data_IF_214224973455
#
_entry.id   IF_214224973455
#
_cell.length_a   1.000
_cell.length_b   1.000
_cell.length_c   1.000
_cell.angle_alpha   90.00
_cell.angle_beta   90.00
_cell.angle_gamma   90.00
#
_symmetry.space_group_name_H-M   'P 1'
#
loop_
_entity.id
_entity.type
_entity.pdbx_description
1 polymer ?
#
# COMPACT_ATOMS: atom_id res chain seq x y z
N UNK A 1 -8.66 20.88 16.07
CA UNK A 1 -8.99 19.47 15.10
C UNK A 1 -8.91 20.05 13.60
N UNK A 2 -9.73 20.41 13.16
CA UNK A 2 -9.40 20.60 12.06
C UNK A 2 -7.94 20.25 10.76
N UNK A 3 -6.76 21.62 11.54
CA UNK A 3 -5.51 21.90 10.94
C UNK A 3 -4.85 20.50 11.16
N UNK A 4 -5.09 19.83 12.38
CA UNK A 4 -4.27 18.72 12.90
C UNK A 4 -4.97 17.55 11.62
N UNK A 5 -6.06 17.22 11.25
CA UNK A 5 -6.68 16.85 9.94
C UNK A 5 -6.28 16.51 8.75
N UNK A 6 -6.01 18.55 8.66
CA UNK A 6 -5.64 18.89 7.38
C UNK A 6 -4.25 17.91 7.28
N UNK A 7 -3.32 18.27 8.12
CA UNK A 7 -2.08 18.25 7.78
C UNK A 7 -1.64 16.72 7.55
N UNK A 8 -1.77 15.98 8.96
CA UNK A 8 -1.91 14.64 8.82
C UNK A 8 -2.71 13.61 7.87
N UNK A 9 -3.42 14.42 7.29
CA UNK A 9 -3.87 13.65 6.02
C UNK A 9 -3.18 14.43 4.57
N UNK A 10 -2.70 15.40 4.77
CA UNK A 10 -1.50 15.79 3.53
C UNK A 10 -0.30 15.09 3.81
N UNK A 11 0.44 14.25 4.74
CA UNK A 11 1.50 14.19 4.93
C UNK A 11 1.00 12.52 4.29
N UNK A 12 0.45 12.15 4.54
CA UNK A 12 -0.34 10.48 4.20
C UNK A 12 -0.48 10.86 2.67
N UNK A 13 -1.11 11.63 2.11
CA UNK A 13 -1.38 11.83 0.85
C UNK A 13 -0.36 11.98 -0.27
N UNK A 14 0.63 12.86 0.40
CA UNK A 14 1.80 12.64 -0.56
C UNK A 14 2.89 11.40 -0.23
N UNK A 15 2.81 11.00 0.61
CA UNK A 15 3.73 9.92 0.70
C UNK A 15 2.98 8.57 -0.26
N UNK A 16 1.66 8.56 -0.21
CA UNK A 16 1.18 7.17 -1.06
C UNK A 16 1.21 7.87 -2.64
N UNK A 17 1.06 9.17 -2.34
CA UNK A 17 1.26 9.89 -4.23
C UNK A 17 2.73 9.36 -4.61
N UNK A 18 4.01 9.84 -3.89
CA UNK A 18 5.32 9.28 -4.70
C UNK A 18 5.50 8.08 -4.08
N UNK A 19 4.78 7.63 -3.71
CA UNK A 19 5.05 5.67 -3.63
C UNK A 19 4.45 5.45 -4.87
N UNK A 20 3.43 5.70 -5.17
CA UNK A 20 2.43 5.16 -6.78
C UNK A 20 3.03 5.95 -7.59
N UNK A 21 3.88 6.99 -7.94
CA UNK A 21 4.49 7.62 -9.04
C UNK A 21 5.16 7.05 -9.54
N UNK A 22 6.19 5.64 -9.51
CA UNK A 22 7.17 4.78 -9.92
C UNK A 22 6.40 4.04 -11.42
N UNK A 23 5.23 3.92 -11.12
CA UNK A 23 4.65 2.80 -12.27
C UNK A 23 4.78 2.98 -13.59
N UNK A 24 4.52 4.87 -13.86
CA UNK A 24 4.58 5.29 -15.06
C UNK A 24 6.20 5.53 -15.56
N UNK A 25 6.59 5.74 -14.93
CA UNK A 25 8.51 5.74 -15.19
C UNK A 25 9.16 4.11 -15.28
N UNK A 26 8.46 3.11 -14.60
CA UNK A 26 9.84 2.03 -14.61
C UNK A 26 9.85 1.59 -16.22
N UNK A 27 9.39 1.49 -17.29
CA UNK A 27 9.63 1.57 -18.78
C UNK A 27 10.85 2.09 -18.94
N UNK A 28 11.36 3.63 -18.40
CA UNK A 28 11.96 4.82 -18.98
C UNK A 28 13.61 3.95 -18.21
N UNK A 29 13.24 3.83 -16.55
CA UNK A 29 14.17 2.85 -16.25
C UNK A 29 14.69 2.21 -16.79
N UNK A 30 14.05 1.12 -17.68
CA UNK A 30 14.58 -0.08 -17.89
C UNK A 30 14.96 0.30 -19.28
N UNK A 31 14.55 0.81 -20.19
CA UNK A 31 15.05 1.37 -21.29
C UNK A 31 16.32 2.08 -21.17
N UNK A 32 16.81 3.47 -20.38
CA UNK A 32 17.51 4.07 -20.22
C UNK A 32 18.89 3.01 -19.47
N UNK A 33 18.44 2.64 -18.08
CA UNK A 33 19.51 1.96 -17.49
C UNK A 33 19.55 0.33 -17.39
N UNK A 34 18.91 0.55 -19.22
CA UNK A 34 19.60 -1.30 -19.80
C UNK A 34 19.18 -2.47 -18.56
N UNK A 35 17.75 -1.96 -17.88
CA UNK A 35 17.63 -3.14 -16.39
C UNK A 35 16.86 -4.34 -17.21
N UNK A 36 16.83 -5.68 -16.45
CA UNK A 36 16.26 -6.62 -16.69
C UNK A 36 14.85 -6.08 -15.85
N UNK A 37 13.42 -7.49 -16.33
CA UNK A 37 12.66 -7.31 -15.28
C UNK A 37 12.93 -7.79 -13.75
N UNK A 38 13.92 -8.02 -13.43
CA UNK A 38 14.24 -8.36 -11.97
C UNK A 38 14.63 -7.44 -11.43
N UNK A 39 15.76 -6.42 -11.63
CA UNK A 39 16.33 -5.23 -11.12
C UNK A 39 14.73 -4.75 -10.92
N UNK A 40 14.27 -4.04 -12.30
CA UNK A 40 12.98 -3.46 -12.31
C UNK A 40 11.94 -3.48 -10.99
N UNK A 41 12.14 -4.85 -10.84
CA UNK A 41 11.05 -5.55 -9.87
C UNK A 41 12.02 -5.30 -8.27
N UNK A 42 13.13 -5.51 -7.77
CA UNK A 42 13.66 -4.68 -7.32
C UNK A 42 13.53 -3.18 -6.64
N UNK A 43 13.87 -2.36 -7.71
CA UNK A 43 13.65 -1.18 -7.73
C UNK A 43 11.54 -0.41 -7.18
N UNK A 44 10.45 -1.22 -8.23
CA UNK A 44 9.51 -1.27 -7.34
C UNK A 44 9.61 -1.46 -6.30
N UNK A 45 9.65 -2.64 -5.37
CA UNK A 45 9.69 -3.49 -4.36
C UNK A 45 10.34 -2.86 -3.30
N UNK A 46 11.47 -1.48 -3.67
CA UNK A 46 12.53 -0.89 -2.43
C UNK A 46 11.75 -0.20 -1.48
N UNK A 47 10.88 0.35 -1.95
CA UNK A 47 9.78 1.01 -1.52
C UNK A 47 8.79 0.12 0.12
N UNK A 48 8.53 -0.82 -0.29
CA UNK A 48 8.33 -1.64 0.59
C UNK A 48 8.96 -2.23 0.94
N UNK A 49 10.11 -2.85 1.06
CA UNK A 49 11.06 -3.62 1.61
C UNK A 49 11.47 -2.37 2.47
N UNK A 50 11.43 -1.30 2.57
CA UNK A 50 11.83 -0.13 3.85
C UNK A 50 10.99 0.25 4.06
N UNK A 51 9.54 -0.10 4.11
CA UNK A 51 8.15 0.28 4.76
C UNK A 51 8.45 -1.43 5.59
N UNK A 52 8.45 -2.76 5.01
CA UNK A 52 8.54 -3.85 5.93
C UNK A 52 9.53 -3.71 7.02
N UNK A 53 10.58 -3.25 7.04
CA UNK A 53 11.24 -3.13 7.81
C UNK A 53 11.35 -2.59 8.64
N UNK A 54 10.63 -1.03 8.50
CA UNK A 54 10.31 -0.09 9.69
C UNK A 54 8.98 -0.09 9.89
N UNK A 55 8.06 -0.83 9.48
CA UNK A 55 6.44 -1.19 10.19
C UNK A 55 6.43 -1.10 11.99
N UNK A 56 7.36 -2.35 12.05
CA UNK A 56 6.91 -2.22 13.87
C UNK A 56 7.64 -0.90 14.44
N UNK A 57 9.44 -1.16 13.99
CA UNK A 57 9.80 0.12 14.74
C UNK A 57 9.91 1.62 14.38
N UNK A 58 8.89 1.64 13.52
CA UNK A 58 8.10 3.07 13.75
C UNK A 58 7.08 3.76 14.90
N UNK A 59 6.22 2.41 15.36
CA UNK A 59 5.31 2.88 16.00
C UNK A 59 6.22 2.75 17.38
N UNK A 60 7.18 1.92 18.00
CA UNK A 60 8.24 2.23 18.59
C UNK A 60 8.63 3.78 18.75
N UNK A 61 9.17 4.37 17.81
CA UNK A 61 9.50 5.59 17.43
C UNK A 61 8.44 6.15 18.04
N UNK A 62 7.27 6.19 17.35
CA UNK A 62 6.34 7.34 17.51
C UNK A 62 5.48 7.36 19.29
N UNK A 63 5.73 5.61 19.70
CA UNK A 63 5.49 5.43 21.18
C UNK A 63 6.43 6.30 22.58
N UNK A 64 7.86 6.40 21.65
CA UNK A 64 9.01 6.71 22.53
C UNK A 64 9.71 8.75 22.53
N UNK A 65 9.58 8.81 20.92
CA UNK A 65 9.71 10.33 20.85
C UNK A 65 8.49 10.99 20.43
N UNK A 66 7.14 10.74 20.51
CA UNK A 66 6.20 11.36 19.91
C UNK A 66 5.68 11.33 18.86
N UNK A 67 4.32 10.94 18.97
CA UNK A 67 3.71 10.85 17.13
C UNK A 67 4.14 12.13 16.55
N UNK A 68 3.87 13.27 16.81
CA UNK A 68 4.31 14.84 15.97
C UNK A 68 5.68 14.51 15.09
N UNK A 69 6.57 14.24 16.52
CA UNK A 69 7.78 13.86 15.92
C UNK A 69 8.31 12.97 15.08
N UNK A 70 7.62 11.45 15.20
CA UNK A 70 7.43 10.51 14.36
C UNK A 70 7.11 11.11 13.19
N UNK A 71 6.51 11.57 12.99
CA UNK A 71 5.89 12.45 11.45
C UNK A 71 6.72 13.20 10.34
N UNK A 72 7.03 14.25 11.94
CA UNK A 72 7.73 15.35 10.93
C UNK A 72 9.12 14.37 10.59
N UNK A 73 9.97 13.58 11.30
CA UNK A 73 11.12 13.10 10.80
C UNK A 73 10.96 11.98 9.81
N UNK A 74 9.75 11.72 9.57
CA UNK A 74 9.21 10.52 8.61
C UNK A 74 9.34 11.75 6.84
N UNK A 75 8.79 13.03 7.21
CA UNK A 75 8.25 13.85 6.39
C UNK A 75 9.69 14.29 5.38
N UNK A 76 10.89 14.72 6.65
CA UNK A 76 11.99 15.18 6.35
C UNK A 76 12.70 14.08 5.36
N UNK A 77 12.55 13.04 6.21
CA UNK A 77 13.13 11.71 5.19
C UNK A 77 12.97 11.45 3.79
N UNK A 78 11.23 11.76 3.88
CA UNK A 78 10.81 11.55 2.48
C UNK A 78 11.05 12.35 1.78
N UNK A 79 11.49 13.83 1.70
CA UNK A 79 11.94 14.67 1.69
C UNK A 79 13.03 14.81 0.69
N UNK A 80 13.94 14.40 1.69
CA UNK A 80 15.62 14.23 1.44
C UNK A 80 15.83 12.74 0.42
N UNK A 81 15.05 11.99 0.56
CA UNK A 81 14.82 10.56 -0.26
C UNK A 81 14.49 10.87 -1.46
N UNK A 82 13.71 11.65 -1.75
CA UNK A 82 12.54 11.91 -3.09
C UNK A 82 13.75 12.94 -4.06
N UNK A 83 14.40 13.75 -3.20
CA UNK A 83 15.10 14.49 -4.02
C UNK A 83 16.21 13.91 -4.91
N UNK A 84 16.58 12.87 -3.99
CA UNK A 84 18.26 11.78 -4.14
C UNK A 84 17.52 10.98 -5.47
N UNK A 85 16.57 10.23 -5.54
CA UNK A 85 15.83 10.21 -6.23
C UNK A 85 16.02 10.88 -7.64
N UNK A 86 15.05 11.71 -7.44
CA UNK A 86 14.75 12.81 -8.64
C UNK A 86 16.62 13.37 -9.30
N UNK A 87 17.48 12.84 -8.78
CA UNK A 87 18.63 13.42 -8.84
C UNK A 87 19.93 12.30 -9.50
N UNK A 88 19.83 10.81 -9.44
CA UNK A 88 20.92 10.18 -9.48
C UNK A 88 20.38 9.23 -10.49
N UNK A 89 21.16 8.74 -11.61
CA UNK A 89 20.78 7.87 -12.51
C UNK A 89 21.19 6.17 -12.29
N UNK A 90 21.92 6.10 -10.79
CA UNK A 90 22.56 4.95 -10.75
C UNK A 90 21.77 4.23 -9.74
N UNK A 91 21.08 3.00 -10.29
CA UNK A 91 20.40 2.21 -10.03
C UNK A 91 20.43 1.29 -8.59
N UNK A 92 21.49 1.15 -8.32
CA UNK A 92 21.58 0.93 -6.70
C UNK A 92 21.24 2.06 -5.97
N UNK A 93 21.98 3.62 -6.47
CA UNK A 93 21.20 4.62 -5.52
C UNK A 93 19.67 5.37 -5.42
N UNK A 94 18.90 4.99 -6.87
CA UNK A 94 17.52 4.42 -6.76
C UNK A 94 17.08 3.71 -5.91
N UNK A 95 17.52 2.43 -5.43
CA UNK A 95 16.80 1.15 -4.55
C UNK A 95 16.93 2.06 -3.56
N UNK A 96 18.37 2.47 -2.96
CA UNK A 96 18.37 2.57 -1.95
C UNK A 96 17.09 3.66 -1.36
N UNK A 97 17.36 4.92 -2.16
CA UNK A 97 16.35 6.14 -1.90
C UNK A 97 15.08 5.74 -1.73
N UNK A 98 13.94 4.56 -2.36
CA UNK A 98 13.48 3.83 -2.73
C UNK A 98 12.93 3.39 -1.21
N UNK A 99 14.14 2.72 -1.02
CA UNK A 99 13.82 1.98 0.68
C UNK A 99 13.64 2.82 1.19
N UNK A 100 14.35 4.12 1.27
CA UNK A 100 14.69 5.02 2.23
C UNK A 100 13.05 5.94 2.17
N UNK A 101 12.46 6.25 1.17
CA UNK A 101 11.01 6.44 1.21
C UNK A 101 9.99 5.47 1.85
N UNK A 102 10.67 4.19 1.65
CA UNK A 102 9.89 3.25 2.44
C UNK A 102 9.87 3.07 4.10
N UNK A 103 10.96 3.27 4.22
CA UNK A 103 11.29 3.66 5.97
C UNK A 103 10.41 5.24 6.24
N UNK A 104 10.31 6.08 5.42
CA UNK A 104 9.81 7.09 5.98
C UNK A 104 8.45 7.64 5.68
N UNK A 105 7.99 6.51 5.21
CA UNK A 105 6.42 5.99 4.82
C UNK A 105 5.77 5.71 6.06
N UNK A 106 6.93 4.61 6.61
CA UNK A 106 6.41 3.70 8.11
C UNK A 106 5.98 4.96 8.82
N UNK A 107 7.12 5.89 8.99
CA UNK A 107 7.35 7.18 10.00
C UNK A 107 5.75 7.54 10.41
N UNK A 108 5.91 8.20 9.06
CA UNK A 108 4.57 9.14 8.58
C UNK A 108 3.19 8.73 8.79
N UNK A 109 3.21 7.24 8.42
CA UNK A 109 2.33 6.56 8.76
C UNK A 109 1.69 6.08 10.35
N UNK A 110 2.81 5.88 11.26
CA UNK A 110 2.86 5.47 12.60
C UNK A 110 2.69 7.00 12.99
N UNK A 111 3.06 8.19 12.81
CA UNK A 111 2.76 9.41 13.39
C UNK A 111 1.79 9.75 13.27
N UNK A 112 1.42 10.23 11.65
CA UNK A 112 0.26 11.20 11.56
C UNK A 112 -1.25 10.16 12.43
N UNK A 113 -1.21 8.60 11.78
CA UNK A 113 -2.37 8.23 12.15
C UNK A 113 -2.78 7.90 13.84
N UNK A 114 -1.11 7.52 14.92
CA UNK A 114 -1.70 7.69 16.17
C UNK A 114 -1.45 9.50 16.90
N UNK A 115 -0.69 10.67 15.90
CA UNK A 115 -1.30 11.98 16.80
C UNK A 115 -2.93 12.29 16.32
N UNK A 116 -3.41 11.83 14.77
CA UNK A 116 -4.79 11.76 14.86
C UNK A 116 -5.95 11.31 16.37
N UNK A 117 -5.47 9.88 16.66
CA UNK A 117 -6.26 9.06 17.07
C UNK A 117 -6.34 9.59 18.57
N UNK A 118 -5.00 10.29 18.91
CA UNK A 118 -5.21 10.12 20.48
C UNK A 118 -5.51 11.66 20.82
N UNK A 119 -5.27 12.67 19.76
CA UNK A 119 -6.24 13.82 19.84
C UNK A 119 -7.51 13.65 19.57
N UNK A 120 -8.19 12.87 18.62
CA UNK A 120 -9.48 12.54 18.70
C UNK A 120 -10.52 12.39 19.89
N UNK A 121 -11.90 12.98 19.82
CA UNK A 121 -12.85 12.44 20.94
C UNK A 121 -12.87 11.42 20.22
N UNK A 122 -13.23 10.27 21.11
CA UNK A 122 -13.91 8.84 21.19
C UNK A 122 -14.76 8.44 19.81
N UNK A 123 -15.92 10.05 19.94
CA UNK A 123 -17.04 9.71 19.09
C UNK A 123 -16.54 9.60 17.34
N UNK A 124 -15.15 10.73 17.62
CA UNK A 124 -15.30 11.01 15.65
C UNK A 124 -13.71 10.31 15.25
N UNK A 125 -13.42 9.53 16.56
CA UNK A 125 -12.20 8.80 15.42
C UNK A 125 -12.36 7.91 14.46
N UNK A 126 -13.49 7.09 14.88
CA UNK A 126 -13.24 6.35 13.34
C UNK A 126 -13.71 7.48 12.10
N UNK A 127 -14.40 8.58 11.65
CA UNK A 127 -14.61 9.77 11.15
C UNK A 127 -13.26 9.99 10.43
N UNK A 128 -12.23 10.16 11.54
CA UNK A 128 -10.80 10.69 11.08
C UNK A 128 -9.96 9.89 10.14
N UNK A 129 -10.10 8.66 11.12
CA UNK A 129 -9.41 7.46 10.55
C UNK A 129 -10.08 7.15 9.09
N UNK A 130 -11.14 7.32 8.67
CA UNK A 130 -11.51 7.65 7.52
C UNK A 130 -11.21 8.63 6.50
N UNK A 131 -11.05 9.81 7.23
CA UNK A 131 -10.57 10.96 5.93
C UNK A 131 -9.74 10.58 6.21
N UNK A 132 -8.07 10.02 6.98
CA UNK A 132 -7.22 9.81 6.59
C UNK A 132 -6.74 8.90 5.73
N UNK A 133 -7.42 7.38 5.72
CA UNK A 133 -7.42 6.11 4.57
C UNK A 133 -7.84 6.84 2.94
N UNK A 134 -9.33 7.96 3.11
CA UNK A 134 -9.41 8.33 2.34
C UNK A 134 -8.70 9.26 1.24
N UNK A 135 -7.71 10.13 2.29
CA UNK A 135 -6.49 11.10 1.05
C UNK A 135 -5.49 9.79 1.10
N UNK A 136 -5.17 8.87 1.46
CA UNK A 136 -4.17 8.07 0.76
C UNK A 136 -4.78 7.55 -0.47
N UNK A 137 -5.94 7.10 -0.27
CA UNK A 137 -6.45 7.09 -2.04
C UNK A 137 -6.52 8.06 -2.52
N UNK A 138 -6.71 9.14 -2.76
CA UNK A 138 -6.66 10.53 -3.27
C UNK A 138 -5.29 10.53 -3.73
N UNK A 139 -4.30 10.08 -3.12
CA UNK A 139 -2.68 10.32 -2.93
C UNK A 139 -2.42 9.35 -4.13
N UNK A 140 -3.09 7.91 -4.27
CA UNK A 140 -2.57 6.82 -5.46
C UNK A 140 -3.33 6.90 -6.54
N UNK A 141 -4.17 7.84 -6.70
CA UNK A 141 -5.21 8.63 -7.70
C UNK A 141 -3.44 9.27 -8.51
N UNK A 142 -3.52 10.47 -7.50
CA UNK A 142 -2.40 11.33 -8.44
C UNK A 142 -1.41 10.66 -8.64
N UNK A 143 -0.69 9.52 -8.04
CA UNK A 143 0.64 9.45 -7.85
C UNK A 143 1.17 9.21 -9.38
N UNK A 144 0.40 7.86 -10.17
CA UNK A 144 0.30 7.81 -11.58
C UNK A 144 0.75 9.35 -12.55
N UNK A 145 -0.32 10.26 -12.28
CA UNK A 145 0.06 11.72 -12.72
C UNK A 145 1.07 12.18 -12.87
N UNK A 146 1.74 12.44 -11.77
CA UNK A 146 2.58 12.88 -11.27
C UNK A 146 4.21 12.05 -11.74
N UNK A 147 3.63 10.44 -11.94
CA UNK A 147 4.79 9.85 -12.80
C UNK A 147 4.97 9.90 -13.95
N UNK A 148 3.89 10.27 -14.69
CA UNK A 148 3.83 10.27 -16.17
C UNK A 148 4.23 12.18 -16.08
N UNK A 149 3.91 13.27 -15.80
CA UNK A 149 4.64 14.40 -15.53
C UNK A 149 5.87 14.30 -15.47
N UNK A 150 6.56 13.24 -14.38
CA UNK A 150 8.31 13.21 -13.93
C UNK A 150 8.84 12.67 -15.44
N UNK A 151 8.02 12.02 -15.97
CA UNK A 151 8.61 11.59 -17.46
C UNK A 151 8.43 12.75 -18.30
N UNK A 152 7.71 13.91 -18.23
CA UNK A 152 8.21 14.90 -19.40
C UNK A 152 8.49 16.29 -19.18
N UNK A 153 8.47 16.25 -17.94
CA UNK A 153 9.05 17.47 -17.32
C UNK A 153 10.66 17.60 -16.99
N UNK A 154 11.25 16.34 -15.70
CA UNK A 154 12.14 15.74 -16.00
C UNK A 154 11.72 15.55 -14.30
N UNK A 155 12.45 14.28 -13.81
CA UNK A 155 12.00 13.24 -12.37
C UNK A 155 13.10 14.19 -11.25
N UNK A 156 13.94 15.23 -11.33
CA UNK A 156 14.34 16.36 -10.54
C UNK A 156 13.63 17.29 -10.31
N UNK A 157 12.59 17.54 -11.06
CA UNK A 157 11.64 18.61 -10.93
C UNK A 157 10.34 18.32 -10.27
N UNK A 158 9.91 17.13 -10.62
CA UNK A 158 8.93 16.27 -9.51
C UNK A 158 8.91 16.23 -8.51
N UNK A 159 10.47 14.95 -8.33
CA UNK A 159 10.65 14.82 -7.17
C UNK A 159 11.49 15.52 -6.03
N UNK A 160 12.10 16.70 -6.61
CA UNK A 160 12.95 17.46 -6.12
C UNK A 160 11.61 18.50 -5.75
N UNK A 161 10.07 18.46 -5.72
CA UNK A 161 9.34 19.39 -5.30
C UNK A 161 9.06 19.05 -3.96
N UNK A 162 9.02 17.66 -3.74
CA UNK A 162 9.07 17.34 -2.11
C UNK A 162 9.11 17.49 -1.67
N UNK A 163 10.94 17.69 -1.60
CA UNK A 163 11.42 18.54 -0.40
C UNK A 163 10.84 19.72 -0.06
N UNK A 164 10.59 20.74 -0.85
CA UNK A 164 9.58 21.85 -0.71
C UNK A 164 8.99 21.48 0.25
N UNK A 165 7.69 21.00 -0.73
CA UNK A 165 6.54 20.29 0.29
C UNK A 165 6.21 19.70 1.59
N UNK A 166 7.18 19.06 1.47
CA UNK A 166 7.14 17.91 2.83
C UNK A 166 7.94 18.71 4.14
N UNK A 167 9.20 19.73 3.96
CA UNK A 167 9.67 20.59 4.60
C UNK A 167 8.52 21.91 5.13
N UNK A 168 7.92 22.23 4.19
CA UNK A 168 6.67 23.26 4.75
C UNK A 168 5.86 22.46 5.54
N UNK A 169 5.42 21.09 5.12
CA UNK A 169 4.23 20.69 6.03
C UNK A 169 4.97 19.96 7.41
N UNK A 170 6.53 19.68 7.46
CA UNK A 170 6.69 19.68 8.75
C UNK A 170 7.00 20.76 9.52
N UNK A 171 7.10 21.90 9.01
CA UNK A 171 7.07 23.12 9.69
C UNK A 171 6.05 23.47 9.72
N UNK A 172 4.90 23.22 9.29
CA UNK A 172 3.62 23.72 9.72
C UNK A 172 3.42 22.35 11.21
N UNK A 173 2.88 21.51 10.57
CA UNK A 173 3.05 20.02 12.00
C UNK A 173 4.22 21.10 13.38
N UNK A 174 5.40 21.37 13.70
CA UNK A 174 5.93 21.58 14.40
C UNK A 174 5.28 22.58 15.44
N UNK A 175 4.78 23.24 14.50
CA UNK A 175 3.85 24.62 15.48
C UNK A 175 2.38 24.11 16.23
N UNK A 176 1.51 22.71 15.48
CA UNK A 176 0.80 22.40 16.14
C UNK A 176 1.46 21.78 17.73
N UNK A 177 0.57 21.58 18.59
CA UNK A 177 0.08 20.88 19.80
C UNK A 177 0.89 19.33 19.59
N UNK A 178 1.51 19.04 20.32
CA UNK A 178 1.67 17.68 20.30
C UNK A 178 0.56 16.79 21.70
N UNK A 179 -0.02 15.85 21.02
CA UNK A 179 -1.24 14.69 21.44
C UNK A 179 -0.28 14.18 22.64
N UNK A 180 -0.97 13.64 23.46
CA UNK A 180 -0.54 13.17 24.53
C UNK A 180 0.26 11.88 23.98
N UNK A 181 1.51 11.09 24.63
CA UNK A 181 2.01 9.94 24.47
C UNK A 181 1.54 9.12 24.94
N UNK A 182 1.12 8.13 23.32
CA UNK A 182 0.54 6.78 23.65
C UNK A 182 0.88 5.83 24.78
N UNK A 183 0.11 5.14 25.50
CA UNK A 183 0.40 4.43 26.90
C UNK A 183 1.63 3.20 26.22
N UNK A 184 2.84 2.73 26.76
CA UNK A 184 3.73 2.32 26.12
C UNK A 184 3.52 0.68 25.83
N UNK A 185 3.30 -0.30 25.34
CA UNK A 185 3.13 -1.39 25.29
C UNK A 185 4.44 -2.16 25.28
N UNK A 186 4.81 -3.04 26.07
CA UNK A 186 6.55 -3.84 26.28
C UNK A 186 6.61 -4.68 25.01
N UNK A 187 7.45 -4.61 24.36
CA UNK A 187 8.26 -4.83 22.84
C UNK A 187 7.74 -6.50 23.61
N UNK A 188 8.18 -7.41 24.33
CA UNK A 188 8.02 -8.75 24.39
C UNK A 188 6.45 -8.95 24.60
N UNK A 189 5.52 -8.16 25.06
CA UNK A 189 4.26 -8.73 24.62
C UNK A 189 3.90 -8.16 23.43
N UNK A 190 4.33 -7.69 22.23
CA UNK A 190 4.01 -7.54 21.34
C UNK A 190 4.65 -8.61 20.31
N UNK A 191 5.76 -8.99 20.61
CA UNK A 191 6.52 -9.88 20.08
C UNK A 191 5.77 -11.13 20.38
N UNK A 192 5.15 -11.56 21.38
CA UNK A 192 4.38 -12.64 21.99
C UNK A 192 3.57 -13.15 21.15
N UNK A 193 2.79 -11.75 20.67
CA UNK A 193 1.79 -12.41 20.22
C UNK A 193 1.74 -12.19 18.50
N UNK A 194 2.32 -11.74 18.36
CA UNK A 194 3.31 -11.38 16.43
C UNK A 194 3.17 -12.88 16.31
N UNK A 195 3.69 -13.70 16.67
CA UNK A 195 3.96 -15.17 16.27
C UNK A 195 2.74 -15.82 16.34
N UNK A 196 1.21 -15.32 16.54
CA UNK A 196 0.40 -16.02 17.52
C UNK A 196 -0.17 -16.43 15.98
N UNK A 197 -1.30 -18.02 15.81
CA UNK A 197 -1.99 -18.14 14.61
C UNK A 197 -3.07 -17.33 13.95
N UNK A 198 -3.54 -16.74 15.16
CA UNK A 198 -4.58 -15.69 14.37
C UNK A 198 -3.84 -14.30 13.93
N UNK A 199 -2.95 -13.91 14.48
CA UNK A 199 -2.46 -12.53 13.68
C UNK A 199 -1.92 -13.54 12.24
N UNK A 200 -1.12 -14.63 12.16
CA UNK A 200 -0.64 -14.80 11.12
C UNK A 200 -1.55 -15.28 9.78
N UNK A 201 -2.55 -16.02 10.43
CA UNK A 201 -3.38 -16.04 9.46
C UNK A 201 -4.53 -14.44 9.18
N UNK A 202 -4.47 -13.44 9.89
CA UNK A 202 -4.88 -12.61 9.60
C UNK A 202 -3.75 -11.60 8.78
N UNK A 203 -2.57 -11.75 8.80
CA UNK A 203 -1.07 -11.25 7.77
C UNK A 203 -1.46 -12.14 6.51
N UNK A 204 -1.79 -12.76 6.61
CA UNK A 204 -1.52 -14.38 5.29
C UNK A 204 -2.64 -13.26 4.46
N UNK A 205 -3.64 -12.86 5.20
CA UNK A 205 -5.13 -12.61 4.28
C UNK A 205 -4.64 -11.24 3.85
N UNK A 206 -3.64 -10.31 4.24
CA UNK A 206 -3.43 -9.30 3.33
C UNK A 206 -2.28 -9.00 2.52
N UNK A 207 -1.60 -9.76 3.33
CA UNK A 207 0.32 -10.19 2.34
C UNK A 207 -0.24 -11.10 1.31
N UNK A 208 -1.11 -11.99 0.66
CA UNK A 208 -0.91 -12.81 -0.68
C UNK A 208 -2.19 -12.06 -1.41
N UNK A 209 -3.15 -11.31 -1.29
CA UNK A 209 -3.35 -10.39 -2.70
C UNK A 209 -2.51 -8.62 -2.70
N UNK A 210 -1.64 -8.50 -1.46
CA UNK A 210 -0.60 -7.66 -1.83
C UNK A 210 0.60 -8.13 -2.59
N UNK A 211 0.93 -9.78 -2.70
CA UNK A 211 1.79 -10.21 -3.77
C UNK A 211 1.46 -10.00 -5.12
N UNK A 212 0.22 -10.31 -5.32
CA UNK A 212 -0.21 -9.52 -6.84
C UNK A 212 -0.32 -8.12 -7.02
N UNK A 213 -0.24 -7.11 -6.43
CA UNK A 213 0.03 -5.99 -6.49
C UNK A 213 1.51 -5.67 -6.67
N UNK A 214 2.22 -6.14 -5.46
CA UNK A 214 3.80 -5.99 -6.03
C UNK A 214 3.63 -6.83 -7.97
N UNK A 215 3.76 -7.28 -8.15
CA UNK A 215 3.50 -8.05 -9.21
C UNK A 215 3.07 -7.35 -10.03
N UNK A 216 2.12 -6.99 -10.47
CA UNK A 216 1.02 -5.70 -10.97
C UNK A 216 2.18 -4.48 -11.61
N UNK A 217 2.39 -3.83 -10.16
CA UNK A 217 3.53 -2.56 -10.18
C UNK A 217 4.90 -2.46 -11.20
N UNK A 218 5.01 -3.62 -11.26
CA UNK A 218 6.33 -4.36 -12.14
C UNK A 218 5.77 -4.62 -13.75
N UNK A 219 4.93 -5.43 -14.14
CA UNK A 219 4.97 -6.45 -14.96
C UNK A 219 3.71 -5.76 -15.49
N UNK A 220 2.82 -5.09 -15.47
CA UNK A 220 1.74 -4.33 -15.99
C UNK A 220 2.53 -2.83 -17.20
N UNK A 221 3.11 -1.95 -16.07
CA UNK A 221 3.19 -1.00 -16.75
C UNK A 221 4.62 -1.39 -18.07
N UNK A 222 5.59 -2.48 -17.43
CA UNK A 222 6.07 -2.84 -18.78
C UNK A 222 5.11 -3.84 -19.96
N UNK A 223 4.27 -4.16 -19.55
CA UNK A 223 3.70 -4.60 -20.86
C UNK A 223 2.86 -3.69 -21.21
N UNK A 224 2.45 -2.75 -21.09
CA UNK A 224 1.25 -1.65 -21.50
C UNK A 224 3.07 -0.90 -22.50
N UNK A 225 4.03 -0.53 -21.94
CA UNK A 225 4.87 0.02 -22.84
C UNK A 225 5.09 -0.90 -24.40
N UNK A 226 5.38 -2.36 -23.64
CA UNK A 226 5.82 -3.48 -25.02
C UNK A 226 4.82 -3.38 -26.10
N UNK A 227 3.38 -2.94 -25.59
CA UNK A 227 2.79 -3.13 -26.96
C UNK A 227 2.20 -1.66 -27.45
N UNK A 228 3.03 -0.70 -27.10
CA UNK A 228 2.92 0.77 -27.48
C UNK A 228 2.18 1.97 -27.29
N UNK A 229 2.11 1.42 -25.33
CA UNK A 229 1.02 2.24 -24.91
C UNK A 229 2.57 3.31 -23.36
N UNK A 230 1.90 4.27 -24.01
CA UNK A 230 3.37 5.09 -23.37
C UNK A 230 2.52 5.57 -21.70
N UNK A 231 3.46 6.02 -21.15
CA UNK A 231 3.29 6.59 -19.86
C UNK A 231 1.78 7.40 -19.50
N UNK A 232 1.17 7.75 -20.23
CA UNK A 232 -0.25 8.26 -20.34
C UNK A 232 -1.06 7.32 -20.62
N UNK A 233 -0.64 6.05 -20.89
CA UNK A 233 -1.93 4.63 -21.10
C UNK A 233 -1.50 4.09 -19.58
N UNK A 234 -0.45 3.96 -18.81
CA UNK A 234 0.52 3.19 -17.88
C UNK A 234 -0.90 4.29 -16.63
N UNK A 235 -0.34 5.68 -16.72
CA UNK A 235 -1.21 6.65 -15.59
C UNK A 235 -2.86 6.22 -15.87
N UNK A 236 -3.42 6.67 -16.76
CA UNK A 236 -5.01 6.35 -16.95
C UNK A 236 -5.21 5.43 -16.47
N UNK A 237 -4.04 3.63 -17.02
CA UNK A 237 -4.99 2.62 -16.45
C UNK A 237 -5.15 2.53 -14.57
N UNK A 238 -3.86 2.98 -13.97
CA UNK A 238 -4.03 2.35 -12.65
C UNK A 238 -4.87 3.87 -12.10
N UNK A 239 -5.06 4.85 -12.95
CA UNK A 239 -5.97 5.95 -11.93
C UNK A 239 -7.54 5.34 -12.00
N UNK A 240 -7.79 4.44 -13.19
CA UNK A 240 -8.98 4.08 -13.81
C UNK A 240 -9.12 2.79 -12.37
N UNK A 241 -8.24 1.91 -12.33
CA UNK A 241 -8.20 1.26 -11.38
C UNK A 241 -8.08 1.22 -9.89
N UNK A 242 -7.41 2.09 -9.39
CA UNK A 242 -7.54 3.39 -8.15
C UNK A 242 -8.59 3.95 -7.93
N UNK A 243 -9.42 4.58 -9.24
CA UNK A 243 -10.77 5.01 -8.47
C UNK A 243 -11.66 4.45 -8.83
N UNK A 244 -11.63 2.86 -9.76
CA UNK A 244 -13.09 2.10 -8.92
C UNK A 244 -12.41 1.08 -8.07
N UNK A 245 -11.46 1.15 -7.75
CA UNK A 245 -11.42 0.20 -5.98
C UNK A 245 -11.77 1.42 -4.89
N UNK A 246 -11.43 2.58 -4.80
CA UNK A 246 -11.95 3.56 -4.22
C UNK A 246 -13.70 3.85 -4.08
N UNK A 247 -14.01 3.45 -5.18
CA UNK A 247 -15.47 3.37 -5.21
C UNK A 247 -16.21 2.71 -4.85
N UNK A 248 -15.72 1.31 -4.91
CA UNK A 248 -15.88 0.31 -4.45
C UNK A 248 -16.05 -0.28 -3.12
N UNK A 249 -14.97 0.38 -2.31
CA UNK A 249 -14.12 0.13 -1.05
C UNK A 249 -15.38 0.45 -0.01
N UNK A 250 -16.16 1.36 -0.08
CA UNK A 250 -17.22 1.81 1.20
C UNK A 250 -18.38 0.11 1.30
N UNK A 251 -18.20 0.01 -0.18
CA UNK A 251 -19.56 -1.15 -0.01
C UNK A 251 -19.18 -2.44 -0.17
N UNK A 252 -17.26 -2.82 -0.48
CA UNK A 252 -17.30 -4.22 0.53
C UNK A 252 -16.92 -4.47 1.66
N UNK A 253 -17.02 -2.65 2.20
CA UNK A 253 -17.20 -2.47 3.74
C UNK A 253 -18.35 -3.46 3.95
N UNK A 254 -19.85 -2.29 3.66
CA UNK A 254 -20.72 -2.75 3.92
C UNK A 254 -21.48 -4.10 3.48
N UNK A 255 -20.86 -4.62 2.81
CA UNK A 255 -21.27 -6.05 1.90
C UNK A 255 -20.55 -7.38 3.46
N UNK A 256 -19.32 -6.93 3.68
CA UNK A 256 -18.87 -7.50 4.59
C UNK A 256 -19.29 -7.76 5.62
N UNK A 257 -19.90 -6.39 6.36
CA UNK A 257 -20.80 -6.42 7.58
C UNK A 257 -21.77 -7.18 7.56
N UNK A 258 -22.55 -7.23 6.76
CA UNK A 258 -24.00 -7.60 6.29
C UNK A 258 -23.71 -9.74 6.09
N UNK A 259 -23.04 -9.71 5.46
CA UNK A 259 -22.61 -11.50 4.58
C UNK A 259 -21.70 -11.98 5.33
N UNK A 260 -20.89 -11.22 5.86
CA UNK A 260 -19.49 -11.89 6.71
C UNK A 260 -18.44 -11.72 5.66
N UNK A 261 -17.22 -11.60 6.15
CA UNK A 261 -16.25 -11.32 5.97
C UNK A 261 -15.37 -12.65 4.74
N UNK A 262 -15.82 -13.36 5.00
CA UNK A 262 -15.55 -14.49 3.93
C UNK A 262 -15.74 -14.17 2.47
N UNK A 263 -17.39 -14.07 2.42
CA UNK A 263 -18.02 -13.92 1.19
C UNK A 263 -17.43 -12.91 0.33
N UNK A 264 -16.86 -11.85 0.28
CA UNK A 264 -16.52 -10.90 -0.15
C UNK A 264 -14.99 -10.96 -0.69
N UNK A 265 -14.24 -11.03 0.82
CA UNK A 265 -13.14 -11.47 0.23
C UNK A 265 -12.68 -12.75 -0.97
N UNK A 266 -13.38 -13.90 -0.62
CA UNK A 266 -13.07 -14.51 -1.76
C UNK A 266 -13.53 -14.13 -3.20
N UNK A 267 -14.72 -13.87 -3.27
CA UNK A 267 -14.84 -13.48 -4.28
C UNK A 267 -14.44 -12.28 -4.93
N UNK A 268 -13.70 -11.58 -4.11
CA UNK A 268 -12.35 -10.50 -4.82
C UNK A 268 -11.39 -11.32 -5.15
N UNK A 269 -10.99 -12.40 -4.32
CA UNK A 269 -9.81 -13.29 -5.00
C UNK A 269 -9.92 -13.73 -6.00
N UNK A 270 -11.70 -14.04 -6.34
CA UNK A 270 -11.67 -15.05 -7.68
C UNK A 270 -11.39 -14.00 -8.46
N UNK A 271 -11.90 -12.92 -8.91
CA UNK A 271 -12.07 -11.71 -9.56
C UNK A 271 -10.40 -11.65 -10.02
N UNK A 272 -9.61 -11.60 -8.91
CA UNK A 272 -8.20 -10.92 -9.25
C UNK A 272 -7.57 -12.53 -9.86
N UNK A 273 -7.69 -13.72 -9.37
CA UNK A 273 -7.10 -14.90 -9.94
C UNK A 273 -7.61 -15.12 -11.52
N UNK A 274 -8.66 -14.74 -11.88
CA UNK A 274 -9.27 -14.35 -13.12
C UNK A 274 -8.34 -13.36 -14.11
N UNK A 275 -8.48 -12.34 -13.51
CA UNK A 275 -7.52 -11.35 -13.66
C UNK A 275 -6.07 -11.38 -14.08
N UNK A 276 -5.52 -11.95 -13.05
CA UNK A 276 -4.10 -12.24 -13.52
C UNK A 276 -3.92 -13.47 -14.81
N UNK A 277 -5.09 -14.64 -14.69
CA UNK A 277 -4.58 -15.01 -16.14
C UNK A 277 -5.09 -14.33 -16.90
N UNK A 278 -6.12 -13.17 -17.04
CA UNK A 278 -6.35 -12.53 -18.30
C UNK A 278 -5.18 -11.31 -18.53
N UNK A 279 -4.33 -11.16 -17.86
CA UNK A 279 -3.48 -10.00 -17.77
C UNK A 279 -1.88 -11.61 -18.67
N UNK A 280 -1.86 -12.61 -18.34
CA UNK A 280 -1.01 -13.31 -18.89
C UNK A 280 -1.41 -13.48 -19.91
N UNK A 281 -2.73 -13.19 -20.87
CA UNK A 281 -2.96 -14.12 -22.02
C UNK A 281 -3.31 -12.58 -23.11
N UNK A 282 -2.83 -11.53 -22.75
CA UNK A 282 -3.59 -10.21 -22.95
C UNK A 282 -2.40 -9.89 -23.92
N UNK A 283 -2.83 -10.36 -25.45
CA UNK A 283 -2.12 -9.97 -26.58
C UNK A 283 -2.30 -8.26 -27.08
N UNK A 284 -3.22 -7.61 -26.23
CA UNK A 284 -3.62 -6.04 -27.20
C UNK A 284 -3.27 -5.23 -25.74
N UNK A 285 -3.20 -3.76 -26.00
CA UNK A 285 -3.15 -2.65 -25.11
C UNK A 285 -4.52 -2.84 -24.54
N UNK A 286 -5.71 -2.76 -24.96
CA UNK A 286 -6.75 -2.87 -24.63
C UNK A 286 -6.82 -3.83 -23.66
N UNK A 287 -6.68 -5.23 -23.72
CA UNK A 287 -7.17 -6.43 -23.00
C UNK A 287 -5.64 -6.33 -21.78
N UNK A 288 -5.09 -5.83 -21.35
CA UNK A 288 -4.08 -5.20 -20.07
C UNK A 288 -4.72 -4.32 -20.11
N UNK A 289 -5.21 -3.48 -20.19
CA UNK A 289 -6.11 -1.85 -19.79
C UNK A 289 -7.30 -2.86 -18.95
N UNK A 290 -8.13 -3.67 -19.57
CA UNK A 290 -9.27 -4.15 -19.13
C UNK A 290 -8.99 -5.14 -18.08
N UNK A 291 -7.86 -6.00 -17.81
CA UNK A 291 -7.87 -7.27 -17.06
C UNK A 291 -7.08 -5.90 -15.49
N UNK A 292 -6.05 -5.07 -15.82
CA UNK A 292 -5.85 -4.22 -14.60
C UNK A 292 -7.15 -3.51 -13.96
N UNK A 293 -8.23 -3.19 -14.66
CA UNK A 293 -9.22 -2.54 -14.15
C UNK A 293 -10.18 -3.70 -13.16
N UNK A 294 -10.42 -4.99 -14.22
CA UNK A 294 -10.82 -6.19 -13.16
C UNK A 294 -10.24 -6.45 -12.15
N UNK A 295 -8.34 -6.01 -11.84
CA UNK A 295 -8.01 -6.78 -11.09
C UNK A 295 -7.94 -5.69 -9.90
N UNK A 296 -8.31 -4.01 -10.11
CA UNK A 296 -8.33 -3.47 -9.15
C UNK A 296 -9.71 -3.71 -8.57
N UNK A 297 -11.39 -3.90 -9.61
CA UNK A 297 -12.15 -4.55 -9.17
C UNK A 297 -12.43 -5.45 -7.79
N UNK A 298 -11.90 -6.59 -8.46
CA UNK A 298 -11.53 -7.99 -7.28
C UNK A 298 -10.58 -7.47 -5.87
N UNK A 299 -10.15 -6.12 -6.39
CA UNK A 299 -8.89 -6.03 -4.87
C UNK A 299 -9.38 -4.91 -3.99
N UNK A 300 -10.70 -3.91 -4.81
CA UNK A 300 -11.68 -3.26 -3.58
C UNK A 300 -12.25 -4.43 -2.90
N UNK A 301 -12.76 -5.24 -3.37
CA UNK A 301 -13.61 -6.43 -2.75
C UNK A 301 -12.92 -7.30 -1.40
N UNK A 302 -11.56 -7.62 -1.64
CA UNK A 302 -11.00 -8.40 -1.00
C UNK A 302 -9.85 -7.39 0.03
N UNK A 303 -9.31 -6.44 -0.27
CA UNK A 303 -8.81 -5.99 0.76
C UNK A 303 -9.14 -5.13 2.09
N UNK A 304 -10.68 -4.72 1.93
CA UNK A 304 -11.55 -4.07 2.85
C UNK A 304 -11.69 -5.37 4.26
N UNK A 305 -12.56 -6.21 4.03
CA UNK A 305 -12.22 -7.36 4.65
C UNK A 305 -11.54 -8.41 5.42
N UNK A 306 -10.17 -7.89 4.39
CA UNK A 306 -9.00 -8.71 5.05
C UNK A 306 -8.07 -7.45 6.31
N UNK A 307 -8.22 -6.31 5.77
CA UNK A 307 -7.81 -5.17 6.70
C UNK A 307 -8.48 -5.38 8.05
N UNK A 308 -9.63 -5.53 8.03
CA UNK A 308 -10.44 -5.19 8.76
C UNK A 308 -10.75 -6.28 9.56
N UNK A 309 -10.19 -7.60 9.25
CA UNK A 309 -9.96 -8.78 9.83
C UNK A 309 -8.99 -8.87 10.62
N UNK A 310 -7.49 -8.62 9.76
CA UNK A 310 -6.24 -8.54 10.95
C UNK A 310 -6.23 -7.50 11.88
N UNK A 311 -7.16 -6.16 11.90
CA UNK A 311 -7.54 -5.23 12.71
C UNK A 311 -8.37 -5.83 14.17
N UNK A 312 -9.29 -6.73 13.66
CA UNK A 312 -10.32 -7.57 14.75
C UNK A 312 -9.37 -7.96 15.41
N UNK A 313 -8.86 -9.06 14.90
CA UNK A 313 -7.67 -10.01 15.46
C UNK A 313 -6.53 -9.45 16.61
N UNK A 314 -5.98 -8.15 15.85
CA UNK A 314 -4.96 -7.40 16.83
C UNK A 314 -5.84 -6.96 17.86
N UNK A 315 -6.76 -6.38 17.60
CA UNK A 315 -7.81 -5.34 19.05
C UNK A 315 -8.28 -7.02 19.94
N UNK A 316 -8.37 -7.92 19.51
CA UNK A 316 -8.56 -8.92 20.46
C UNK A 316 -7.51 -9.79 21.15
N UNK A 317 -6.33 -9.76 20.88
CA UNK A 317 -4.87 -9.92 20.92
C UNK A 317 -4.47 -8.59 22.21
N UNK A 318 -5.20 -7.87 22.30
CA UNK A 318 -4.76 -6.64 23.10
C UNK A 318 -3.56 -6.05 22.92
N UNK A 319 -3.59 -5.54 21.19
CA UNK A 319 -3.02 -4.99 20.60
C UNK A 319 -2.93 -3.66 20.42
N UNK A 320 -2.13 -2.41 20.86
CA UNK A 320 -2.25 -1.07 20.87
C UNK A 320 -2.36 -0.98 19.00
N UNK A 321 -3.92 0.40 18.72
CA UNK A 321 -3.92 0.60 17.45
C UNK A 321 -2.59 0.69 16.48
N UNK A 322 -1.61 1.37 17.24
CA UNK A 322 -0.40 1.56 16.44
C UNK A 322 -0.37 0.65 16.16
N UNK A 323 0.40 -0.48 16.82
CA UNK A 323 0.90 -1.57 16.58
C UNK A 323 0.08 -2.40 15.29
N UNK A 324 -1.17 -2.28 15.51
CA UNK A 324 -2.07 -2.76 14.73
C UNK A 324 -1.85 -2.23 13.19
N UNK A 325 -2.03 -0.86 12.94
CA UNK A 325 -1.56 -0.60 12.25
C UNK A 325 -0.33 -0.75 11.06
N UNK A 326 0.72 -0.67 11.87
CA UNK A 326 1.85 -1.40 11.90
C UNK A 326 2.18 -2.73 11.04
N UNK A 327 1.07 -3.57 11.82
CA UNK A 327 1.28 -4.51 11.57
C UNK A 327 0.78 -5.05 9.96
N UNK A 328 -0.42 -4.53 9.43
CA UNK A 328 -1.39 -3.87 8.64
C UNK A 328 -0.53 -3.48 7.22
N UNK A 329 0.28 -2.80 7.95
CA UNK A 329 1.44 -2.06 6.33
C UNK A 329 2.73 -3.17 6.64
N UNK A 330 3.24 -4.12 7.49
CA UNK A 330 4.27 -5.14 7.60
C UNK A 330 3.63 -6.29 6.43
N UNK A 331 1.96 -6.60 6.87
CA UNK A 331 1.36 -7.67 6.01
C UNK A 331 1.17 -7.07 4.60
N UNK A 332 0.83 -6.01 4.07
CA UNK A 332 0.90 -5.40 2.83
C UNK A 332 2.06 -5.39 2.47
N UNK A 333 3.24 -4.78 2.89
CA UNK A 333 4.64 -4.77 2.96
C UNK A 333 5.24 -5.95 2.10
N UNK A 334 5.25 -7.04 3.18
CA UNK A 334 5.59 -8.27 2.87
C UNK A 334 5.11 -8.74 1.42
N UNK A 335 3.62 -8.95 1.17
CA UNK A 335 3.16 -9.10 -0.41
C UNK A 335 3.96 -8.50 -1.33
N UNK A 336 4.00 -7.16 -1.00
CA UNK A 336 4.43 -5.90 -1.97
C UNK A 336 5.85 -6.38 -2.49
N UNK A 337 6.98 -6.78 -1.75
CA UNK A 337 8.16 -7.06 -2.23
C UNK A 337 8.10 -8.63 -2.44
N UNK A 338 7.75 -9.70 -1.80
CA UNK A 338 7.67 -10.88 -2.80
C UNK A 338 6.78 -10.89 -4.22
N UNK A 339 5.39 -10.30 -4.04
CA UNK A 339 5.55 -9.83 -6.12
C UNK A 339 6.29 -8.51 -6.49
N UNK A 340 6.71 -7.90 -6.19
CA UNK A 340 7.59 -6.94 -7.31
C UNK A 340 9.04 -7.67 -7.41
N UNK A 341 9.83 -8.02 -6.58
CA UNK A 341 11.28 -9.11 -6.56
C UNK A 341 10.61 -10.21 -7.54
N UNK A 342 9.77 -11.29 -7.19
CA UNK A 342 9.74 -12.67 -7.30
C UNK A 342 9.02 -12.51 -8.44
N UNK A 343 7.95 -11.62 -9.13
CA UNK A 343 7.34 -11.48 -10.33
C UNK A 343 8.43 -10.83 -11.49
N UNK A 344 9.57 -10.04 -11.15
CA UNK A 344 10.19 -9.33 -11.80
C UNK A 344 11.39 -10.55 -12.42
N UNK A 345 11.95 -11.11 -11.31
CA UNK A 345 12.78 -12.36 -11.25
C UNK A 345 11.99 -13.42 -12.61
N UNK A 346 10.94 -14.02 -11.79
CA UNK A 346 10.20 -15.51 -12.62
C UNK A 346 9.90 -14.95 -14.07
N UNK A 347 9.66 -13.57 -14.12
CA UNK A 347 9.44 -12.85 -15.64
C UNK A 347 10.60 -12.58 -16.40
N UNK A 348 11.74 -12.38 -15.93
CA UNK A 348 12.99 -12.42 -16.51
C UNK A 348 13.68 -13.89 -16.97
N UNK A 349 13.12 -15.00 -16.16
CA UNK A 349 13.32 -16.16 -16.58
C UNK A 349 12.57 -16.59 -17.78
N UNK A 350 11.46 -16.35 -17.43
CA UNK A 350 10.35 -17.40 -18.32
C UNK A 350 9.02 -16.55 -18.82
N UNK A 351 9.17 -15.21 -18.84
CA UNK A 351 8.49 -14.56 -19.54
C UNK A 351 7.45 -14.01 -18.40
N UNK A 352 6.35 -13.08 -18.92
CA UNK A 352 5.87 -12.71 -18.10
C UNK A 352 4.53 -12.96 -17.74
N UNK A 353 3.87 -14.10 -18.57
CA UNK A 353 2.89 -15.09 -18.01
C UNK A 353 3.25 -15.96 -17.20
N UNK A 354 4.31 -16.54 -16.78
CA UNK A 354 4.37 -17.24 -15.77
C UNK A 354 4.15 -17.21 -14.59
N UNK A 355 4.45 -15.60 -13.90
CA UNK A 355 4.51 -15.14 -12.61
C UNK A 355 2.37 -14.67 -12.76
N UNK A 356 2.01 -14.12 -13.83
CA UNK A 356 0.75 -14.05 -13.38
C UNK A 356 0.07 -15.18 -13.16
N UNK A 357 0.31 -16.42 -14.22
CA UNK A 357 -0.48 -18.02 -13.38
C UNK A 357 0.33 -18.41 -12.29
N UNK A 358 1.77 -18.11 -11.92
CA UNK A 358 1.89 -18.44 -10.59
C UNK A 358 0.59 -17.77 -8.80
N UNK A 359 0.65 -16.66 -9.60
CA UNK A 359 -0.07 -15.88 -8.78
C UNK A 359 -2.06 -16.07 -8.57
N UNK A 360 -2.22 -16.37 -9.62
CA UNK A 360 -3.49 -16.53 -9.75
C UNK A 360 -3.38 -18.16 -8.91
N UNK A 361 -2.33 -19.10 -9.62
CA UNK A 361 -3.07 -19.93 -8.44
C UNK A 361 -2.48 -19.73 -6.87
N UNK A 362 -1.54 -19.08 -6.60
CA UNK A 362 -1.67 -18.45 -5.14
C UNK A 362 -2.61 -18.01 -4.61
N UNK A 363 -3.47 -17.39 -5.24
CA UNK A 363 -4.71 -16.74 -4.93
C UNK A 363 -6.00 -18.04 -4.98
N UNK A 364 -6.53 -18.81 -5.61
CA UNK A 364 -6.57 -20.29 -5.25
C UNK A 364 -6.61 -20.60 -4.50
N UNK A 365 -5.19 -20.96 -3.92
CA UNK A 365 -4.79 -22.25 -3.11
C UNK A 365 -5.58 -21.12 -1.87
N UNK A 366 -5.37 -19.39 -1.82
CA UNK A 366 -5.20 -18.66 -0.26
C UNK A 366 -7.08 -19.02 -0.71
N UNK A 367 -8.13 -18.96 -1.31
CA UNK A 367 -9.24 -19.54 -1.70
C UNK A 367 -9.69 -20.15 -0.74
N UNK A 368 -9.34 -21.54 -1.22
CA UNK A 368 -9.17 -22.94 -0.57
C UNK A 368 -8.93 -22.74 1.12
N UNK A 369 -8.01 -22.13 1.54
CA UNK A 369 -7.80 -21.83 2.64
C UNK A 369 -8.41 -20.90 3.66
N UNK A 370 -9.12 -19.68 2.96
CA UNK A 370 -10.01 -19.19 3.10
C UNK A 370 -11.95 -19.94 4.18
N UNK A 371 -11.87 -20.69 2.96
CA UNK A 371 -13.12 -21.73 3.39
C UNK A 371 -12.64 -22.31 4.65
N UNK A 372 -11.71 -23.20 4.99
CA UNK A 372 -11.16 -23.17 6.34
C UNK A 372 -11.22 -22.86 7.37
N UNK A 373 -10.50 -21.92 7.02
CA UNK A 373 -10.33 -20.67 8.46
C UNK A 373 -11.18 -19.73 9.02
N UNK A 374 -11.90 -18.92 7.80
CA UNK A 374 -12.69 -17.98 8.16
C UNK A 374 -14.08 -19.12 8.10
N UNK A 375 -14.92 -18.38 9.37
CA UNK A 375 -16.63 -19.17 10.30
C UNK A 375 -17.01 -18.49 8.94
N UNK A 376 -18.56 -18.82 8.24
CA UNK A 376 -19.27 -18.39 7.81
C UNK A 376 -19.92 -17.29 8.91
N UNK A 377 -20.77 -16.50 7.99
CA UNK A 377 -21.31 -15.62 8.87
C UNK A 377 -22.43 -16.18 9.58
N UNK A 378 -22.74 -15.75 11.00
CA UNK A 378 -23.82 -16.29 11.70
C UNK A 378 -24.93 -15.39 11.48
N UNK A 379 -25.72 -15.55 10.83
CA UNK A 379 -27.00 -14.59 10.54
C UNK A 379 -27.60 -14.00 11.74
N UNK A 380 -27.34 -12.61 11.81
CA UNK A 380 -27.75 -11.99 13.01
C UNK A 380 -28.86 -11.97 13.57
N UNK A 381 -29.18 -12.95 14.45
CA UNK A 381 -30.55 -12.95 15.20
C UNK A 381 -31.49 -11.97 15.08
N UNK A 382 -32.62 -11.72 14.83
CA UNK A 382 -33.62 -10.53 14.43
C UNK A 382 -33.81 -10.21 15.52
N UNK A 383 -33.54 -9.02 16.07
CA UNK A 383 -33.69 -8.08 17.60
C UNK A 383 -35.32 -8.90 17.59
N UNK A 384 -35.23 -9.88 18.95
CA UNK A 384 -36.61 -10.00 19.77
C UNK A 384 -37.14 -8.88 19.89
N UNK A 385 -38.31 -8.22 18.91
CA UNK A 385 -38.64 -7.27 19.41
C UNK A 385 -39.90 -7.25 20.85
#
# INVERSE_FOLDING_TARGET
>A
MRRLLFLASAMIFFDVAFFAAIAPLLPDYVDELGLTKAEAGILSAAYAAGTLLAALPAGFVASRVGPRRSAICGLLLLGVSSLVFGLVEQIYLLDVARFTQGIAGALIWAGALTWLITAAPDESRGSVIGTALGTAVAGALLGPVLGALAASIGTEWVFGSVLVVTSALAYAASRLPESGVPERQPVREVISVLFSRPILDGVLFVAVPSVMFGAIEVLVPLRIDALGGGHGAIAAGFIAGAGLEAALAPMAGRLSDRVGRRMPYVIGLTICALAMVAIALAASLGAVLAALIVTSLGAGLCFAPALTLLSDIADSSSLHQGFAAGLSNMAWASGQVVGGIGGGVVASLTGNAAPCIAIAALLLVTIAYAFRSLSPAVPAQPAAG
#
